data_IF_946526414141
#
_entry.id   IF_946526414141
#
_cell.length_a   1.000
_cell.length_b   1.000
_cell.length_c   1.000
_cell.angle_alpha   90.00
_cell.angle_beta   90.00
_cell.angle_gamma   90.00
#
_symmetry.space_group_name_H-M   'P 1'
#
loop_
_entity.id
_entity.type
_entity.pdbx_description
1 polymer ?
#
# COMPACT_ATOMS: atom_id res chain seq x y z
N UNK A 1 17.59 -58.39 35.31
CA UNK A 1 17.95 -56.83 35.80
C UNK A 1 17.67 -56.19 34.45
N UNK A 2 16.38 -56.07 34.33
CA UNK A 2 16.02 -55.03 32.74
C UNK A 2 16.60 -53.99 33.10
N UNK A 3 16.94 -52.75 32.72
CA UNK A 3 17.15 -51.55 32.35
C UNK A 3 16.91 -50.99 31.68
N UNK A 4 14.89 -50.25 32.09
CA UNK A 4 14.22 -49.36 31.24
C UNK A 4 15.08 -47.99 30.83
N UNK A 5 15.60 -47.70 29.73
CA UNK A 5 16.05 -46.68 29.37
C UNK A 5 14.70 -45.95 28.74
N UNK A 6 14.68 -44.33 29.79
CA UNK A 6 13.54 -43.38 29.75
C UNK A 6 13.58 -42.89 28.54
N UNK A 7 13.18 -42.65 27.52
CA UNK A 7 13.45 -41.95 26.46
C UNK A 7 12.71 -40.20 26.33
N UNK A 8 13.34 -39.57 27.07
CA UNK A 8 12.84 -38.05 27.22
C UNK A 8 13.00 -37.33 26.18
N UNK A 9 11.67 -37.34 25.36
CA UNK A 9 11.54 -37.11 24.13
C UNK A 9 10.94 -35.05 24.27
N UNK A 10 12.23 -34.56 23.96
CA UNK A 10 12.21 -33.18 24.09
C UNK A 10 11.33 -32.30 23.10
N UNK A 11 10.30 -32.49 22.93
CA UNK A 11 9.31 -31.75 22.34
C UNK A 11 9.77 -30.22 21.95
N UNK A 12 10.14 -29.46 20.67
CA UNK A 12 10.96 -28.10 20.84
C UNK A 12 9.65 -27.27 20.81
N UNK A 13 9.64 -26.12 22.21
CA UNK A 13 8.52 -25.42 22.24
C UNK A 13 8.37 -24.30 21.25
N UNK A 14 7.64 -24.52 20.24
CA UNK A 14 7.50 -23.17 19.15
C UNK A 14 7.12 -22.11 19.34
N UNK A 15 8.06 -21.17 20.45
CA UNK A 15 7.85 -20.36 20.84
C UNK A 15 7.30 -19.15 19.19
N UNK A 16 5.96 -19.47 19.58
CA UNK A 16 5.11 -18.26 18.72
C UNK A 16 5.63 -17.13 18.76
N UNK A 17 6.38 -16.59 18.24
CA UNK A 17 6.56 -15.16 17.98
C UNK A 17 5.52 -14.22 18.12
N UNK A 18 5.15 -13.18 18.41
CA UNK A 18 4.42 -12.56 18.54
C UNK A 18 4.38 -11.48 16.50
N UNK A 19 3.71 -11.60 15.97
CA UNK A 19 3.59 -11.17 14.50
C UNK A 19 3.76 -9.83 14.69
N UNK A 20 4.76 -8.90 14.12
CA UNK A 20 4.72 -7.72 14.08
C UNK A 20 3.56 -6.77 13.10
N UNK A 21 3.90 -5.70 13.78
CA UNK A 21 2.44 -4.73 13.28
C UNK A 21 3.64 -4.55 11.90
N UNK A 22 2.76 -4.20 10.73
CA UNK A 22 3.21 -3.57 9.39
C UNK A 22 2.79 -2.06 9.32
N UNK A 23 3.73 -1.31 9.10
CA UNK A 23 3.33 -0.33 8.33
C UNK A 23 4.34 0.35 7.04
N UNK A 24 3.02 0.93 6.04
CA UNK A 24 3.64 1.00 4.85
C UNK A 24 3.27 2.59 4.29
N UNK A 25 4.53 3.38 4.41
CA UNK A 25 4.13 4.40 4.22
C UNK A 25 4.68 4.92 2.55
N UNK A 26 3.39 4.83 1.92
CA UNK A 26 3.96 5.63 0.49
C UNK A 26 3.66 7.97 0.15
N UNK A 27 5.36 7.80 -0.19
CA UNK A 27 4.96 9.66 -0.48
C UNK A 27 4.40 9.38 -1.54
N UNK A 28 3.87 10.40 -2.14
CA UNK A 28 3.33 10.88 -3.84
C UNK A 28 3.74 12.08 -3.86
N UNK A 29 4.16 12.07 -5.20
CA UNK A 29 5.31 12.79 -5.77
C UNK A 29 6.35 13.90 -5.15
N UNK A 30 7.13 13.08 -4.01
CA UNK A 30 8.01 13.19 -3.51
C UNK A 30 9.56 12.62 -3.97
N UNK A 31 10.45 13.38 -4.32
CA UNK A 31 11.86 12.71 -5.10
C UNK A 31 12.66 12.75 -3.59
N UNK A 32 14.02 11.82 -3.85
CA UNK A 32 14.46 11.46 -2.70
C UNK A 32 15.50 12.53 -1.78
N UNK A 33 15.27 13.91 -2.87
CA UNK A 33 16.24 15.22 -2.70
C UNK A 33 15.41 15.58 -1.75
N UNK A 34 13.84 15.28 -1.37
CA UNK A 34 13.24 15.64 -0.07
C UNK A 34 13.64 15.00 1.41
N UNK A 35 14.14 14.67 1.04
CA UNK A 35 14.96 13.32 2.77
C UNK A 35 16.15 13.35 3.14
N UNK A 36 16.39 14.19 4.55
CA UNK A 36 17.69 14.57 4.92
C UNK A 36 18.83 13.21 4.68
N UNK A 37 18.14 11.80 5.24
CA UNK A 37 19.03 11.19 4.73
C UNK A 37 19.32 10.37 3.62
N UNK A 38 18.98 10.71 2.34
CA UNK A 38 19.34 10.79 0.92
C UNK A 38 20.09 11.86 0.69
N UNK A 39 20.64 13.06 1.92
CA UNK A 39 21.26 14.33 1.50
C UNK A 39 20.86 15.32 0.87
N UNK A 40 19.20 15.12 0.81
CA UNK A 40 18.18 16.35 0.77
C UNK A 40 18.32 17.51 1.65
N UNK A 41 18.03 18.49 1.31
CA UNK A 41 18.87 19.79 1.94
C UNK A 41 17.18 21.15 2.48
N UNK A 42 16.21 20.12 1.39
CA UNK A 42 14.75 21.63 1.15
C UNK A 42 14.41 21.53 2.14
N UNK A 43 14.00 20.36 3.20
CA UNK A 43 13.15 19.75 4.38
C UNK A 43 13.97 19.25 5.80
N UNK A 44 13.50 19.54 6.54
CA UNK A 44 13.92 18.52 7.79
C UNK A 44 13.10 17.61 8.04
N UNK A 45 13.72 16.42 7.59
CA UNK A 45 12.78 14.98 8.11
C UNK A 45 13.84 14.63 9.28
N UNK A 46 13.44 14.82 10.75
CA UNK A 46 14.06 14.11 11.28
C UNK A 46 13.49 12.93 11.76
N UNK A 47 12.40 13.00 11.43
CA UNK A 47 11.88 11.23 12.06
C UNK A 47 12.17 10.23 11.25
N UNK A 48 12.47 10.65 10.08
CA UNK A 48 12.54 9.77 8.69
C UNK A 48 13.80 9.53 8.35
N UNK A 49 14.69 10.36 8.89
CA UNK A 49 15.93 10.24 9.10
C UNK A 49 16.76 9.02 10.62
N UNK A 50 15.77 9.41 11.41
CA UNK A 50 16.00 8.34 12.75
C UNK A 50 15.81 6.78 12.31
N UNK A 51 14.37 7.03 11.45
CA UNK A 51 14.39 5.69 10.84
C UNK A 51 15.23 5.13 10.06
N UNK A 52 15.61 5.73 9.27
CA UNK A 52 17.04 5.10 7.84
C UNK A 52 18.21 4.97 9.02
N UNK A 53 18.74 5.47 10.22
CA UNK A 53 19.76 5.31 10.98
C UNK A 53 19.52 4.07 11.73
N UNK A 54 18.04 3.80 11.95
CA UNK A 54 17.95 2.45 12.80
C UNK A 54 17.45 1.42 12.40
N UNK A 55 17.39 1.41 10.52
CA UNK A 55 16.75 0.75 9.71
C UNK A 55 17.55 0.51 8.76
N UNK A 56 17.32 -0.17 7.75
CA UNK A 56 18.32 -0.47 6.41
C UNK A 56 17.62 0.74 5.35
N UNK A 57 18.48 1.47 5.17
CA UNK A 57 18.41 2.77 4.11
C UNK A 57 18.75 1.84 2.55
N UNK A 58 18.05 1.86 1.76
CA UNK A 58 18.06 1.15 0.42
C UNK A 58 18.76 2.32 -0.58
N UNK A 59 20.00 2.10 -1.53
CA UNK A 59 20.42 2.74 -2.26
C UNK A 59 20.48 2.86 -3.40
N UNK A 60 19.36 1.98 -4.44
CA UNK A 60 18.82 1.26 -5.15
C UNK A 60 17.08 0.97 -5.16
N UNK A 61 16.59 1.90 -4.81
CA UNK A 61 15.14 1.40 -5.12
C UNK A 61 14.35 1.97 -6.29
N UNK A 62 13.64 1.57 -6.81
CA UNK A 62 13.26 2.65 -7.62
C UNK A 62 11.50 2.30 -8.21
N UNK A 63 10.88 3.56 -8.20
CA UNK A 63 9.26 3.67 -8.56
C UNK A 63 9.21 3.83 -9.81
N UNK A 64 7.94 3.92 -10.17
CA UNK A 64 7.92 3.76 -11.72
C UNK A 64 7.43 5.39 -11.75
N UNK A 65 7.49 5.71 -13.03
CA UNK A 65 7.48 7.16 -13.08
C UNK A 65 6.08 7.92 -13.07
N UNK A 66 5.09 7.39 -12.26
CA UNK A 66 3.77 7.95 -12.38
C UNK A 66 2.92 7.24 -11.31
N UNK A 67 2.01 7.51 -10.42
CA UNK A 67 1.77 7.04 -8.87
C UNK A 67 0.67 5.59 -9.56
N UNK A 68 0.02 6.01 -10.77
CA UNK A 68 -0.85 4.72 -10.56
C UNK A 68 0.03 2.99 -10.56
N UNK A 69 0.95 3.34 -12.06
CA UNK A 69 1.75 1.83 -12.10
C UNK A 69 2.56 1.54 -10.94
N UNK A 70 3.61 2.64 -10.06
CA UNK A 70 3.49 2.30 -8.95
C UNK A 70 2.93 1.70 -7.51
N UNK A 71 1.47 2.16 -7.50
CA UNK A 71 0.83 1.42 -6.80
C UNK A 71 0.01 0.40 -7.66
N UNK A 72 0.23 -0.07 -8.03
CA UNK A 72 -0.16 -1.51 -9.12
C UNK A 72 0.71 -2.30 -8.61
N UNK A 73 2.36 -1.77 -8.92
CA UNK A 73 3.14 -2.64 -8.13
C UNK A 73 3.40 -2.92 -6.63
N UNK A 74 2.99 -1.88 -6.12
CA UNK A 74 3.40 -2.36 -4.79
C UNK A 74 2.04 -3.16 -3.95
N UNK A 75 0.98 -2.92 -4.26
CA UNK A 75 -0.57 -3.29 -4.44
C UNK A 75 -0.25 -4.78 -4.81
N UNK A 76 -0.10 -5.60 -5.96
CA UNK A 76 0.19 -6.51 -6.68
C UNK A 76 1.91 -7.90 -6.30
N UNK A 77 2.87 -6.78 -5.78
CA UNK A 77 4.37 -7.18 -6.31
C UNK A 77 4.36 -7.71 -6.99
N UNK A 78 4.04 -7.63 -8.04
CA UNK A 78 4.38 -7.53 -9.98
C UNK A 78 4.60 -7.00 -10.84
N UNK A 79 5.68 -6.93 -11.40
CA UNK A 79 5.87 -5.96 -12.66
C UNK A 79 5.13 -5.38 -13.57
N UNK A 80 4.61 -4.11 -13.80
CA UNK A 80 3.74 -3.49 -14.69
C UNK A 80 3.35 -4.16 -15.78
N UNK A 81 4.39 -4.78 -16.75
CA UNK A 81 3.99 -5.40 -17.97
C UNK A 81 3.68 -6.80 -17.75
N UNK A 82 3.17 -7.14 -16.61
CA UNK A 82 2.85 -8.30 -16.33
C UNK A 82 1.21 -8.23 -16.22
N UNK A 83 0.79 -6.53 -15.61
CA UNK A 83 -0.81 -6.60 -15.16
C UNK A 83 -0.96 -5.33 -15.00
N UNK A 84 -0.06 -4.48 -16.32
CA UNK A 84 -0.80 -2.97 -16.98
C UNK A 84 -2.50 -3.02 -17.28
N UNK A 85 -2.99 -2.31 -17.14
CA UNK A 85 -3.91 -2.01 -17.81
C UNK A 85 -3.94 -1.12 -18.23
N UNK A 86 -4.56 -0.03 -17.42
CA UNK A 86 -4.28 1.85 -17.98
C UNK A 86 -4.65 2.60 -16.85
N UNK A 87 -3.90 3.63 -17.04
CA UNK A 87 -4.06 4.38 -16.03
C UNK A 87 -5.47 4.49 -14.65
N UNK A 88 -5.03 4.46 -13.32
CA UNK A 88 -6.27 4.56 -12.52
C UNK A 88 -6.74 3.40 -12.26
N UNK A 89 -6.54 2.72 -13.09
CA UNK A 89 -6.86 1.41 -12.68
C UNK A 89 -5.92 0.23 -11.95
N UNK A 90 -6.24 -0.65 -11.34
CA UNK A 90 -5.46 -2.07 -11.20
C UNK A 90 -7.21 -3.29 -11.22
N UNK A 91 -6.72 -4.53 -12.10
CA UNK A 91 -7.60 -5.23 -12.14
C UNK A 91 -8.64 -5.61 -11.03
N UNK A 92 -9.73 -5.85 -11.12
CA UNK A 92 -10.39 -6.36 -9.92
C UNK A 92 -10.04 -7.82 -9.58
N UNK A 93 -9.51 -8.55 -10.38
CA UNK A 93 -9.15 -10.18 -10.49
C UNK A 93 -7.45 -9.81 -9.94
N UNK A 94 -7.00 -9.09 -9.72
CA UNK A 94 -5.42 -9.45 -8.99
C UNK A 94 -5.36 -9.39 -7.87
N UNK A 95 -4.50 -10.45 -7.06
CA UNK A 95 -4.16 -10.32 -5.39
C UNK A 95 -3.51 -9.23 -5.22
N UNK A 96 -3.77 -8.56 -4.43
CA UNK A 96 -3.23 -7.45 -3.31
C UNK A 96 -2.49 -7.84 -2.54
N UNK A 97 -1.21 -6.93 -2.01
CA UNK A 97 -0.80 -7.57 -0.21
C UNK A 97 -1.62 -7.50 0.97
N UNK A 98 -2.68 -6.90 0.66
CA UNK A 98 -3.87 -6.34 1.26
C UNK A 98 -4.38 -8.07 1.98
N UNK A 99 -4.76 -8.79 0.65
CA UNK A 99 -5.28 -10.11 0.41
C UNK A 99 -4.36 -10.98 1.05
N UNK A 100 -3.22 -10.95 1.12
CA UNK A 100 -2.17 -11.93 1.81
C UNK A 100 -1.95 -11.46 3.21
N UNK A 101 -1.89 -10.50 3.65
CA UNK A 101 -1.89 -9.91 4.72
C UNK A 101 -3.26 -10.37 5.95
N UNK A 102 -4.08 -10.40 5.22
CA UNK A 102 -5.85 -10.99 5.98
C UNK A 102 -5.57 -12.38 5.78
N UNK A 103 -5.10 -13.13 5.04
CA UNK A 103 -5.24 -14.38 5.12
C UNK A 103 -3.77 -14.61 5.84
N UNK A 104 -3.07 -14.03 6.47
CA UNK A 104 -2.05 -14.55 7.71
C UNK A 104 -2.58 -13.52 8.68
N UNK A 105 -3.60 -13.66 8.95
CA UNK A 105 -4.62 -12.80 10.50
C UNK A 105 -4.12 -11.30 10.63
N UNK A 106 -3.78 -10.63 10.08
CA UNK A 106 -3.64 -9.55 10.21
C UNK A 106 -5.26 -8.88 10.08
N UNK A 107 -5.27 -7.56 10.87
CA UNK A 107 -6.07 -6.64 10.78
C UNK A 107 -5.36 -5.79 9.60
N UNK A 108 -6.34 -5.00 8.64
CA UNK A 108 -5.74 -4.29 7.38
C UNK A 108 -6.76 -3.18 7.39
N UNK A 109 -5.67 -1.83 7.29
CA UNK A 109 -6.08 -0.78 7.47
C UNK A 109 -5.67 0.45 6.05
N UNK A 110 -6.54 0.98 5.16
CA UNK A 110 -5.57 1.72 4.27
C UNK A 110 -5.94 3.08 4.62
N UNK A 111 -4.90 4.10 4.49
CA UNK A 111 -5.41 5.78 4.25
C UNK A 111 -4.86 6.39 2.89
N UNK A 112 -5.21 7.61 2.78
CA UNK A 112 -4.69 8.32 1.53
C UNK A 112 -5.29 8.09 0.55
N UNK A 113 -4.40 8.26 -0.71
CA UNK A 113 -4.85 8.38 -1.87
C UNK A 113 -4.99 6.56 -2.81
N UNK A 114 -5.75 6.64 -3.11
CA UNK A 114 -6.25 4.90 -3.84
C UNK A 114 -6.40 4.86 -5.27
N UNK A 115 -6.65 5.52 -6.02
CA UNK A 115 -6.28 5.53 -7.34
C UNK A 115 -6.32 4.60 -8.25
N UNK A 116 -7.23 3.64 -8.14
CA UNK A 116 -7.14 2.09 -8.34
C UNK A 116 -8.42 2.19 -9.05
N UNK A 117 -9.64 2.56 -8.87
CA UNK A 117 -10.56 2.22 -9.20
C UNK A 117 -11.35 2.65 -10.77
N UNK A 118 -10.64 4.18 -10.48
CA UNK A 118 -10.91 4.86 -11.83
C UNK A 118 -10.09 5.68 -11.94
N UNK A 119 -9.84 6.42 -13.18
CA UNK A 119 -9.36 7.48 -13.85
C UNK A 119 -10.38 7.85 -14.69
N UNK A 120 -10.90 8.95 -14.73
CA UNK A 120 -11.73 10.02 -15.70
C UNK A 120 -12.13 11.21 -15.36
N UNK A 121 -10.79 12.04 -16.00
CA UNK A 121 -10.84 13.43 -16.19
C UNK A 121 -11.25 13.82 -17.22
N UNK A 122 -12.10 14.74 -17.51
CA UNK A 122 -13.34 15.43 -18.32
C UNK A 122 -12.78 14.90 -19.72
N UNK A 123 -12.08 15.69 -19.64
CA UNK A 123 -11.07 15.34 -21.07
C UNK A 123 -9.95 14.50 -21.30
N UNK A 124 -9.90 13.49 -20.40
CA UNK A 124 -9.14 12.08 -21.17
C UNK A 124 -9.66 11.36 -22.00
N UNK A 125 -8.96 10.88 -23.27
CA UNK A 125 -9.47 10.00 -24.06
C UNK A 125 -10.14 8.90 -23.56
N UNK A 126 -11.52 8.02 -23.50
CA UNK A 126 -12.28 7.41 -23.63
C UNK A 126 -12.07 7.19 -22.21
N UNK A 127 -12.55 8.19 -21.12
CA UNK A 127 -12.65 8.13 -19.69
C UNK A 127 -13.83 7.06 -19.60
N UNK A 128 -14.72 7.08 -20.43
CA UNK A 128 -16.08 6.16 -20.28
C UNK A 128 -15.89 5.12 -20.21
N UNK A 129 -14.87 4.32 -21.20
CA UNK A 129 -14.68 3.07 -20.94
C UNK A 129 -13.60 2.61 -19.76
N UNK A 130 -13.51 3.14 -18.95
CA UNK A 130 -12.48 3.08 -17.79
C UNK A 130 -13.16 3.52 -16.34
N UNK A 131 -14.15 3.96 -16.62
CA UNK A 131 -14.81 4.49 -15.18
C UNK A 131 -15.20 3.65 -14.62
N UNK A 132 -15.10 3.35 -13.42
CA UNK A 132 -15.38 2.31 -12.65
C UNK A 132 -14.97 0.84 -12.45
N UNK A 133 -14.38 1.12 -13.49
CA UNK A 133 -14.11 -0.66 -14.14
C UNK A 133 -12.47 -1.27 -13.32
N UNK A 134 -11.51 -0.43 -12.66
CA UNK A 134 -10.78 -1.02 -11.35
C UNK A 134 -11.41 -1.53 -10.29
N UNK A 135 -10.09 -1.81 -9.43
CA UNK A 135 -10.36 -2.61 -8.19
C UNK A 135 -11.15 -1.63 -6.93
N UNK A 136 -12.44 -1.42 -6.60
CA UNK A 136 -12.61 -0.93 -5.66
C UNK A 136 -11.87 -1.26 -3.74
N UNK A 137 -11.55 -0.18 -3.34
CA UNK A 137 -10.92 -0.65 -2.01
C UNK A 137 -11.47 -1.75 -0.75
N UNK A 138 -12.77 -1.84 -0.98
CA UNK A 138 -13.36 -3.03 -0.67
C UNK A 138 -13.17 -4.42 -1.23
N UNK A 139 -12.87 -4.59 -2.53
CA UNK A 139 -11.95 -5.28 -2.44
C UNK A 139 -10.46 -5.99 -2.90
N UNK A 140 -9.53 -5.07 -2.12
CA UNK A 140 -8.40 -5.03 -2.01
C UNK A 140 -7.87 -5.52 -1.02
N UNK A 141 -8.64 -6.30 -0.16
CA UNK A 141 -8.37 -7.14 1.32
C UNK A 141 -8.09 -6.20 2.57
N UNK A 142 -8.48 -4.85 2.57
CA UNK A 142 -8.30 -4.57 3.64
C UNK A 142 -10.05 -4.20 4.11
N UNK A 143 -10.10 -4.12 5.63
CA UNK A 143 -10.85 -4.28 6.93
C UNK A 143 -11.64 -3.03 7.00
N UNK A 144 -10.47 -2.20 7.25
CA UNK A 144 -10.85 -0.24 7.02
C UNK A 144 -10.27 0.27 5.93
N UNK A 145 -10.59 1.42 5.58
CA UNK A 145 -10.62 2.37 4.79
C UNK A 145 -10.89 4.26 5.20
N UNK A 146 -9.90 4.95 4.85
CA UNK A 146 -10.18 5.99 5.10
C UNK A 146 -9.33 7.50 3.66
N UNK A 147 -9.98 7.83 2.94
CA UNK A 147 -9.30 7.39 1.08
C UNK A 147 -9.62 8.78 0.65
N UNK A 148 -8.53 9.79 0.72
CA UNK A 148 -8.76 10.66 -0.25
C UNK A 148 -8.79 10.28 -1.65
N UNK A 149 -9.00 10.87 -2.55
CA UNK A 149 -9.24 10.37 -4.19
C UNK A 149 -9.57 9.11 -4.33
N UNK A 150 -10.40 8.23 -3.70
CA UNK A 150 -11.04 6.84 -3.98
C UNK A 150 -11.31 6.67 -5.36
N UNK A 151 -12.20 7.60 -5.99
CA UNK A 151 -12.44 7.10 -7.31
C UNK A 151 -11.89 8.57 -8.74
N UNK A 152 -11.32 9.33 -8.16
CA UNK A 152 -10.27 9.84 -9.29
C UNK A 152 -11.63 10.94 -9.92
N UNK A 153 -12.83 11.12 -9.13
CA UNK A 153 -14.16 11.97 -9.76
C UNK A 153 -13.88 13.66 -9.58
N UNK A 154 -14.68 14.50 -9.77
CA UNK A 154 -14.25 15.86 -10.17
C UNK A 154 -15.15 16.27 -8.60
N UNK A 155 -16.03 15.53 -7.66
CA UNK A 155 -16.26 15.58 -6.50
C UNK A 155 -15.98 15.29 -5.19
N UNK A 156 -14.19 15.44 -5.67
CA UNK A 156 -13.28 15.15 -4.78
C UNK A 156 -13.29 16.22 -3.46
N UNK A 157 -13.51 17.58 -3.66
CA UNK A 157 -13.15 18.50 -2.94
C UNK A 157 -11.61 18.70 -3.71
N UNK A 158 -10.99 19.86 -2.70
CA UNK A 158 -9.53 20.67 -2.50
C UNK A 158 -8.78 19.18 -1.85
N UNK A 159 -8.23 19.06 -1.81
CA UNK A 159 -6.80 18.28 -0.94
C UNK A 159 -6.39 19.18 -0.02
N UNK A 160 -6.52 20.76 0.22
CA UNK A 160 -5.94 21.25 0.51
C UNK A 160 -6.67 21.99 1.78
N UNK A 161 -8.15 22.62 1.33
CA UNK A 161 -8.97 23.16 1.99
C UNK A 161 -10.26 22.56 1.87
N UNK A 162 -10.77 21.87 2.86
CA UNK A 162 -12.64 20.82 3.23
C UNK A 162 -12.38 19.88 2.26
N UNK A 163 -11.12 18.94 2.37
CA UNK A 163 -11.14 17.45 1.77
C UNK A 163 -12.71 16.87 1.83
N UNK A 164 -12.84 16.01 1.27
CA UNK A 164 -14.07 15.27 1.13
C UNK A 164 -13.13 13.81 1.19
N UNK A 165 -13.54 12.90 2.06
CA UNK A 165 -12.85 11.40 2.70
C UNK A 165 -13.62 10.42 2.48
N UNK A 166 -13.49 9.41 1.72
CA UNK A 166 -14.71 7.91 1.95
C UNK A 166 -13.62 7.10 2.88
N UNK A 167 -14.76 6.84 3.79
CA UNK A 167 -14.48 5.96 5.24
C UNK A 167 -15.05 5.21 5.35
N UNK A 168 -14.81 3.82 5.10
CA UNK A 168 -15.39 2.62 5.14
C UNK A 168 -17.11 3.13 4.49
N UNK A 169 -17.19 3.08 3.11
CA UNK A 169 -17.90 3.32 2.37
C UNK A 169 -19.13 4.57 2.46
N UNK A 170 -18.68 5.21 3.59
CA UNK A 170 -19.29 6.98 3.92
C UNK A 170 -18.31 7.82 3.48
N UNK A 171 -19.07 8.74 2.75
CA UNK A 171 -18.69 10.20 2.61
C UNK A 171 -18.83 11.04 3.70
N UNK A 172 -17.51 11.59 4.43
CA UNK A 172 -17.02 12.63 5.18
C UNK A 172 -16.74 13.93 4.70
#
# INVERSE_FOLDING_TARGET
MIRSCLLAVLLPACSFAKQPNVLLIMADDIGIEGFGCYGGSSYETPHIDKLAQGGLRFTHAYSQPLCTPTRVQIMTGRYNHRNWTYFGNLDPKEKTFGHLMKEAGYKTCISGKWQLHSYDPPDFPNADRRRGKGMKVSQAGFDEHCLFHSWHTEKKGSRYAGPTYYKNGKLI
#
